data_IF_125386969229
#
_entry.id   IF_125386969229
#
_cell.length_a   1.000
_cell.length_b   1.000
_cell.length_c   1.000
_cell.angle_alpha   90.00
_cell.angle_beta   90.00
_cell.angle_gamma   90.00
#
_symmetry.space_group_name_H-M   'P 1'
#
loop_
_entity.id
_entity.type
_entity.pdbx_description
1 polymer ?
#
# COMPACT_ATOMS: atom_id res chain seq x y z
N UNK A 1 -19.49 -5.05 3.53
CA UNK A 1 -18.52 -5.90 2.85
C UNK A 1 -18.22 -7.39 2.14
N UNK A 2 -17.81 -7.05 1.01
CA UNK A 2 -18.37 -8.51 0.08
C UNK A 2 -17.90 -9.77 0.64
N UNK A 3 -18.92 -10.61 0.33
CA UNK A 3 -18.26 -12.14 0.91
C UNK A 3 -16.89 -12.61 1.05
N UNK A 4 -16.16 -11.98 -0.43
CA UNK A 4 -15.09 -12.75 -0.50
C UNK A 4 -13.96 -12.00 1.03
N UNK A 5 -13.93 -11.10 0.73
CA UNK A 5 -13.09 -9.86 1.62
C UNK A 5 -13.50 -10.57 2.84
N UNK A 6 -15.03 -10.97 3.58
CA UNK A 6 -15.61 -11.50 4.68
C UNK A 6 -14.69 -13.23 4.83
N UNK A 7 -14.48 -13.90 4.05
CA UNK A 7 -13.45 -15.01 4.06
C UNK A 7 -12.03 -14.74 4.63
N UNK A 8 -11.21 -13.51 4.26
CA UNK A 8 -10.51 -13.30 4.67
C UNK A 8 -10.42 -12.55 6.07
N UNK A 9 -11.05 -12.00 6.24
CA UNK A 9 -11.45 -11.34 7.53
C UNK A 9 -11.92 -12.12 8.99
N UNK A 10 -12.55 -13.30 8.29
CA UNK A 10 -12.48 -14.21 9.62
C UNK A 10 -11.39 -14.65 9.89
N UNK A 11 -10.06 -14.65 9.77
CA UNK A 11 -8.78 -15.35 10.24
C UNK A 11 -8.27 -14.03 11.12
N UNK A 12 -8.54 -13.06 11.16
CA UNK A 12 -8.03 -11.82 11.89
C UNK A 12 -8.14 -10.48 10.49
N UNK A 13 -7.96 -9.45 11.55
CA UNK A 13 -7.88 -7.85 10.71
C UNK A 13 -6.28 -7.43 9.90
N UNK A 14 -5.63 -8.68 10.67
CA UNK A 14 -4.02 -8.13 10.51
C UNK A 14 -3.68 -9.74 10.27
N UNK A 15 -3.51 -9.78 8.87
CA UNK A 15 -2.66 -11.40 8.65
C UNK A 15 -1.70 -11.05 8.00
N UNK A 16 -0.27 -11.83 8.47
CA UNK A 16 1.04 -12.21 8.25
C UNK A 16 0.65 -12.94 7.10
N UNK A 17 1.76 -12.74 5.66
CA UNK A 17 1.78 -13.77 4.87
C UNK A 17 3.38 -14.03 4.78
N UNK A 18 3.49 -15.51 3.80
CA UNK A 18 5.18 -16.12 4.08
C UNK A 18 5.79 -15.02 2.66
N UNK A 19 5.26 -14.01 2.22
CA UNK A 19 6.10 -13.25 1.06
C UNK A 19 6.97 -12.57 2.05
N UNK A 20 8.31 -12.65 1.71
CA UNK A 20 9.36 -11.33 2.33
C UNK A 20 10.16 -10.86 1.43
N UNK A 21 9.90 -9.77 1.64
CA UNK A 21 10.80 -8.85 0.68
C UNK A 21 12.46 -9.07 0.62
N UNK A 22 13.07 -9.05 -0.55
CA UNK A 22 14.56 -9.00 -1.00
C UNK A 22 15.25 -7.90 -1.22
N UNK A 23 15.28 -7.68 0.36
CA UNK A 23 16.10 -6.62 0.53
C UNK A 23 17.39 -6.17 -0.30
N UNK A 24 18.30 -6.64 -0.76
CA UNK A 24 19.32 -6.30 -1.76
C UNK A 24 18.51 -6.18 -2.48
N UNK A 25 17.81 -6.67 -3.90
CA UNK A 25 17.50 -6.39 -4.86
C UNK A 25 16.48 -5.17 -4.74
N UNK A 26 15.81 -4.96 -3.63
CA UNK A 26 15.29 -3.87 -3.52
C UNK A 26 15.80 -2.07 -3.32
N UNK A 27 17.12 -2.79 -2.54
CA UNK A 27 18.04 -1.53 -2.09
C UNK A 27 18.83 -1.10 -3.49
N UNK A 28 18.71 -1.60 -4.06
CA UNK A 28 18.92 -1.39 -6.09
C UNK A 28 18.09 -0.79 -6.42
N UNK A 29 17.08 -1.15 -6.90
CA UNK A 29 15.87 -0.50 -7.24
C UNK A 29 15.76 1.24 -6.52
N UNK A 30 15.72 1.33 -5.17
CA UNK A 30 15.49 2.59 -4.61
C UNK A 30 16.63 3.76 -4.83
N UNK A 31 18.10 2.86 -5.02
CA UNK A 31 19.07 3.69 -5.56
C UNK A 31 19.18 4.49 -6.92
N UNK A 32 19.04 3.38 -7.69
CA UNK A 32 18.16 3.56 -9.72
C UNK A 32 17.04 4.60 -9.94
N UNK A 33 16.12 4.85 -8.79
CA UNK A 33 14.87 5.54 -8.89
C UNK A 33 14.84 6.40 -7.75
N UNK A 34 16.13 7.12 -7.13
CA UNK A 34 15.82 7.65 -6.09
C UNK A 34 15.27 9.06 -6.40
N UNK A 35 15.63 9.27 -7.88
CA UNK A 35 14.92 10.65 -8.62
C UNK A 35 13.95 10.63 -9.08
N UNK A 36 12.87 9.58 -8.54
CA UNK A 36 11.68 9.43 -9.46
C UNK A 36 10.29 9.48 -8.30
N UNK A 37 11.14 9.37 -6.83
CA UNK A 37 10.03 10.02 -6.30
C UNK A 37 9.31 11.31 -6.39
N UNK A 38 8.02 11.26 -5.92
CA UNK A 38 6.60 12.27 -6.19
C UNK A 38 6.14 12.82 -5.15
N UNK A 39 5.59 14.08 -4.57
CA UNK A 39 4.86 14.55 -3.45
C UNK A 39 3.74 13.36 -3.57
N UNK A 40 3.70 13.07 -2.73
CA UNK A 40 2.13 12.16 -2.73
C UNK A 40 0.70 12.91 -2.21
N UNK A 41 -0.21 12.96 -3.02
CA UNK A 41 -1.32 13.89 -2.56
C UNK A 41 -0.59 15.40 -2.51
N UNK A 42 -0.66 16.11 -3.53
CA UNK A 42 0.31 17.49 -3.86
C UNK A 42 -0.73 18.30 -3.03
N UNK A 43 -2.07 18.39 -3.46
CA UNK A 43 -2.67 19.48 -2.96
C UNK A 43 -2.74 19.55 -1.42
N UNK A 44 -2.48 18.27 -0.53
CA UNK A 44 -2.43 18.12 0.66
C UNK A 44 -1.31 18.50 1.61
N UNK A 45 -0.05 19.02 0.78
CA UNK A 45 1.16 19.35 1.71
C UNK A 45 1.68 18.89 2.87
N UNK A 46 1.10 17.80 2.59
CA UNK A 46 1.79 16.59 4.11
C UNK A 46 3.50 16.20 3.42
N UNK A 47 4.03 15.67 4.78
CA UNK A 47 5.69 15.39 4.39
C UNK A 47 5.40 14.27 3.62
N UNK A 48 5.14 13.53 3.15
CA UNK A 48 5.30 12.25 2.40
C UNK A 48 5.04 12.40 0.55
N UNK A 49 5.48 11.34 0.65
CA UNK A 49 6.62 11.07 -0.87
C UNK A 49 6.25 9.34 -1.84
N UNK A 50 5.65 9.43 -2.74
CA UNK A 50 5.25 7.85 -3.22
C UNK A 50 6.19 7.72 -4.61
N UNK A 51 5.91 6.31 -4.54
CA UNK A 51 7.22 6.01 -5.77
C UNK A 51 6.13 4.74 -6.34
N UNK A 52 5.42 4.71 -7.75
CA UNK A 52 4.84 4.07 -8.32
C UNK A 52 5.71 2.89 -9.08
N UNK A 53 4.50 1.70 -8.15
CA UNK A 53 5.02 0.69 -8.65
C UNK A 53 4.00 -0.02 -9.61
N UNK A 54 2.88 0.42 -9.37
CA UNK A 54 2.24 0.06 -11.28
C UNK A 54 1.22 1.67 -11.63
N UNK A 55 1.38 2.22 -13.03
CA UNK A 55 0.69 3.44 -13.08
C UNK A 55 -0.76 3.18 -14.19
N UNK A 56 -1.08 4.00 -14.92
CA UNK A 56 -1.78 4.23 -15.87
C UNK A 56 -0.94 3.69 -17.31
N UNK A 57 0.01 4.15 -17.18
CA UNK A 57 1.01 4.29 -18.70
C UNK A 57 2.34 3.37 -18.20
N UNK A 58 2.70 3.10 -17.22
CA UNK A 58 3.78 2.15 -16.60
C UNK A 58 5.05 3.11 -16.50
N UNK A 59 4.90 4.75 -16.45
CA UNK A 59 5.42 5.97 -16.18
C UNK A 59 5.99 6.09 -13.96
N UNK A 60 6.05 6.85 -14.36
CA UNK A 60 6.71 7.77 -12.83
C UNK A 60 6.03 9.16 -12.50
N UNK A 61 5.22 9.45 -13.43
CA UNK A 61 4.34 10.77 -13.18
C UNK A 61 3.85 11.30 -11.79
N UNK A 62 3.22 10.30 -11.27
CA UNK A 62 2.85 9.92 -10.05
C UNK A 62 1.02 10.41 -9.98
N UNK A 63 0.64 10.78 -11.08
CA UNK A 63 -0.99 11.03 -12.07
C UNK A 63 -1.61 10.11 -12.65
N UNK A 64 -2.81 9.58 -12.26
CA UNK A 64 -3.45 9.58 -11.24
C UNK A 64 -2.92 8.89 -10.08
N UNK A 65 -1.73 8.04 -10.28
CA UNK A 65 -1.59 7.03 -9.21
C UNK A 65 -1.13 7.44 -7.77
N UNK A 66 -0.81 8.55 -7.22
CA UNK A 66 -0.14 9.06 -6.44
C UNK A 66 -1.09 9.96 -5.74
N UNK A 67 -2.18 10.03 -6.59
CA UNK A 67 -3.46 11.27 -5.93
C UNK A 67 -4.80 11.17 -5.88
N UNK A 68 -5.26 12.45 -5.40
CA UNK A 68 -7.08 11.87 -5.07
C UNK A 68 -7.46 11.20 -6.38
N UNK A 69 -7.81 10.08 -6.36
CA UNK A 69 -8.32 9.44 -7.69
C UNK A 69 -9.67 9.98 -7.85
N UNK A 70 -10.72 10.52 -6.60
CA UNK A 70 -12.14 11.08 -6.78
C UNK A 70 -12.04 12.19 -7.00
N UNK A 71 -10.88 13.61 -6.59
CA UNK A 71 -10.63 14.51 -6.93
C UNK A 71 -9.95 14.79 -8.90
N UNK A 72 -9.03 13.47 -9.33
CA UNK A 72 -8.57 13.65 -10.28
C UNK A 72 -9.94 13.23 -11.17
N UNK A 73 -10.43 12.39 -10.86
CA UNK A 73 -11.75 11.60 -11.70
C UNK A 73 -13.02 13.08 -12.04
N UNK A 74 -13.02 13.60 -10.98
CA UNK A 74 -13.80 14.72 -10.97
C UNK A 74 -13.78 16.26 -11.39
N UNK A 75 -12.12 16.17 -11.73
CA UNK A 75 -11.61 17.67 -12.41
C UNK A 75 -11.73 17.51 -14.07
N UNK A 76 -10.87 16.16 -14.23
CA UNK A 76 -11.29 14.98 -15.29
C UNK A 76 -12.44 15.09 -16.50
N UNK A 77 -13.28 14.98 -15.21
CA UNK A 77 -14.92 14.04 -15.81
C UNK A 77 -14.46 12.91 -16.39
N UNK A 78 -14.00 11.84 -16.01
CA UNK A 78 -13.83 10.90 -16.58
C UNK A 78 -13.83 9.83 -14.69
N UNK A 79 -13.72 8.18 -15.03
CA UNK A 79 -13.62 7.27 -13.83
C UNK A 79 -12.75 6.55 -14.02
N UNK A 80 -11.70 6.57 -13.13
CA UNK A 80 -10.58 5.70 -13.01
C UNK A 80 -10.62 5.18 -11.19
N UNK A 81 -10.71 3.77 -11.31
CA UNK A 81 -10.66 3.29 -10.17
C UNK A 81 -9.25 2.48 -10.07
N UNK A 82 -8.96 1.76 -8.29
CA UNK A 82 -8.02 1.28 -8.04
C UNK A 82 -7.71 0.35 -9.00
N UNK A 83 -8.53 -0.56 -9.30
CA UNK A 83 -8.16 -1.49 -9.76
C UNK A 83 -7.56 -1.41 -11.76
N UNK A 84 -7.71 -0.07 -11.91
CA UNK A 84 -7.62 0.66 -13.59
C UNK A 84 -6.23 0.60 -13.46
N UNK A 85 -5.08 0.79 -12.36
CA UNK A 85 -3.71 1.58 -12.55
C UNK A 85 -3.24 0.19 -12.07
N UNK A 86 -2.86 -0.55 -13.32
CA UNK A 86 -2.28 -2.06 -13.07
C UNK A 86 -0.99 -2.37 -14.32
N UNK A 87 -0.60 -0.88 -15.08
CA UNK A 87 1.09 -0.74 -15.96
C UNK A 87 1.88 -0.79 -15.21
N UNK A 88 2.33 -2.01 -15.21
CA UNK A 88 3.95 -2.07 -14.41
C UNK A 88 4.69 -1.22 -14.47
N UNK A 89 5.65 -0.58 -13.45
CA UNK A 89 6.12 0.44 -13.89
C UNK A 89 7.95 -0.22 -13.71
N UNK A 90 9.16 0.48 -14.38
CA UNK A 90 10.37 0.02 -14.15
C UNK A 90 10.74 -0.83 -12.81
N UNK A 91 9.94 -0.01 -11.76
CA UNK A 91 10.73 -0.60 -9.98
C UNK A 91 10.08 -1.87 -10.11
N UNK A 92 8.72 -2.49 -10.02
CA UNK A 92 7.84 -3.52 -9.85
C UNK A 92 9.58 -4.59 -9.96
N UNK A 93 10.11 -5.11 -10.68
CA UNK A 93 11.54 -6.12 -10.55
C UNK A 93 11.83 -6.20 -9.59
N UNK A 94 12.26 -4.89 -8.75
CA UNK A 94 12.61 -4.56 -7.06
C UNK A 94 11.85 -5.50 -5.97
N UNK A 95 10.43 -5.46 -6.51
CA UNK A 95 9.83 -5.93 -5.51
C UNK A 95 8.83 -6.81 -5.68
N UNK A 96 9.18 -7.65 -7.04
CA UNK A 96 8.79 -8.92 -7.02
C UNK A 96 8.53 -10.36 -6.51
N UNK A 97 10.18 -10.35 -5.42
CA UNK A 97 9.94 -11.57 -4.46
C UNK A 97 8.36 -11.14 -3.50
N UNK A 98 7.73 -10.39 -3.83
CA UNK A 98 6.67 -10.17 -2.87
C UNK A 98 5.23 -10.08 -3.48
N UNK A 99 5.31 -10.07 -5.10
CA UNK A 99 3.96 -9.22 -5.69
C UNK A 99 3.56 -10.49 -6.60
N UNK A 100 4.99 -11.24 -7.24
CA UNK A 100 4.92 -12.02 -8.15
C UNK A 100 3.51 -12.86 -8.00
N UNK A 101 3.29 -13.57 -7.38
CA UNK A 101 1.77 -14.10 -7.14
C UNK A 101 0.85 -13.80 -7.45
N UNK A 102 0.77 -12.20 -6.95
CA UNK A 102 -0.62 -11.37 -7.18
C UNK A 102 -0.51 -10.46 -8.61
N UNK A 103 0.73 -11.24 -9.65
CA UNK A 103 1.06 -9.93 -10.92
C UNK A 103 -0.41 -9.65 -11.51
N UNK A 104 -1.44 -10.69 -11.57
CA UNK A 104 -2.09 -10.31 -12.49
C UNK A 104 -3.52 -10.12 -11.36
N UNK A 105 -3.74 -9.56 -10.86
CA UNK A 105 -4.42 -8.89 -9.61
C UNK A 105 -4.17 -7.97 -8.79
N UNK A 106 -2.69 -7.38 -9.81
CA UNK A 106 -2.69 -5.52 -8.93
C UNK A 106 -3.46 -4.67 -9.70
N UNK A 107 -3.37 -4.02 -8.63
CA UNK A 107 -4.20 -2.42 -9.20
C UNK A 107 -3.12 -1.31 -8.44
N UNK A 108 -3.70 -0.25 -8.24
CA UNK A 108 -2.81 0.69 -7.76
C UNK A 108 -2.00 0.24 -6.70
N UNK A 109 -0.21 0.78 -7.16
CA UNK A 109 0.36 0.00 -6.18
C UNK A 109 1.39 0.89 -6.03
N UNK A 110 2.31 1.02 -5.07
CA UNK A 110 3.10 2.32 -4.47
C UNK A 110 4.04 2.16 -3.41
N UNK A 111 4.84 2.64 -3.65
CA UNK A 111 5.92 2.93 -2.02
C UNK A 111 5.26 4.04 -1.70
N UNK A 112 5.10 4.40 -0.43
CA UNK A 112 5.67 5.44 0.27
C UNK A 112 6.32 6.05 1.68
N UNK A 113 6.81 6.91 1.49
CA UNK A 113 7.95 7.70 2.34
C UNK A 113 7.31 8.68 2.96
N UNK A 114 7.54 8.12 4.63
CA UNK A 114 7.19 9.60 5.44
C UNK A 114 7.55 10.09 6.01
N UNK A 115 8.17 11.55 6.33
CA UNK A 115 8.60 12.40 7.23
C UNK A 115 8.12 12.48 8.74
N UNK A 116 8.38 13.32 9.59
CA UNK A 116 8.23 13.58 10.38
C UNK A 116 6.83 14.85 9.80
N UNK A 117 5.78 14.50 11.17
CA UNK A 117 4.57 14.79 10.33
C UNK A 117 3.63 14.36 9.28
N UNK A 118 4.12 13.13 8.61
CA UNK A 118 3.56 12.85 7.41
C UNK A 118 2.61 11.91 7.92
N UNK A 119 1.21 11.91 7.78
CA UNK A 119 0.22 11.00 8.14
C UNK A 119 -0.83 10.73 6.77
N UNK A 120 -1.48 9.83 7.45
CA UNK A 120 -2.78 9.46 7.10
C UNK A 120 -3.72 9.81 7.88
N UNK A 121 -4.88 10.79 8.23
CA UNK A 121 -5.62 11.21 9.35
C UNK A 121 -6.68 9.63 9.28
N UNK A 122 -7.42 9.78 9.94
CA UNK A 122 -7.90 8.85 10.24
C UNK A 122 -9.09 8.78 9.66
N UNK A 123 -9.49 7.36 8.77
CA UNK A 123 -9.95 7.07 7.77
C UNK A 123 -10.61 5.78 7.34
N UNK A 124 -11.65 5.29 7.09
CA UNK A 124 -12.16 3.69 6.43
C UNK A 124 -11.58 3.68 4.88
N UNK A 125 -10.62 3.16 4.35
CA UNK A 125 -10.81 2.54 2.76
C UNK A 125 -12.23 2.74 2.07
N UNK A 126 -12.98 3.78 1.41
CA UNK A 126 -13.86 3.33 1.03
C UNK A 126 -14.47 2.34 -0.15
N UNK A 127 -15.40 1.26 1.10
CA UNK A 127 -16.01 0.06 0.29
C UNK A 127 -17.73 0.75 0.04
N UNK A 128 -18.08 1.51 -0.69
CA UNK A 128 -19.28 1.94 -0.66
C UNK A 128 -20.36 0.90 -1.32
N UNK A 129 -20.08 0.64 -1.64
CA UNK A 129 -20.98 -0.46 -2.74
C UNK A 129 -20.23 -1.77 -3.72
N UNK A 130 -18.95 -1.80 -3.91
CA UNK A 130 -18.72 -2.97 -4.12
C UNK A 130 -17.45 -3.30 -4.36
N UNK A 131 -16.94 -3.89 -3.28
CA UNK A 131 -15.21 -4.04 -2.87
C UNK A 131 -14.81 -4.37 -4.51
N UNK A 132 -13.90 -4.06 -4.96
CA UNK A 132 -13.51 -4.11 -6.14
C UNK A 132 -12.05 -4.66 -5.86
N UNK A 133 -11.22 -3.99 -4.40
CA UNK A 133 -10.15 -4.63 -4.16
C UNK A 133 -9.84 -4.84 -2.96
N UNK A 134 -8.83 -5.11 -2.23
CA UNK A 134 -8.28 -5.41 -1.24
C UNK A 134 -6.50 -4.82 -0.82
N UNK A 135 -6.41 -4.50 0.63
CA UNK A 135 -5.15 -4.23 0.46
C UNK A 135 -4.08 -5.49 1.11
N UNK A 136 -3.05 -4.75 0.73
CA UNK A 136 -1.60 -6.28 1.13
C UNK A 136 -0.93 -4.59 1.92
N UNK A 137 -0.15 -5.07 2.54
CA UNK A 137 0.99 -3.71 3.33
C UNK A 137 2.40 -4.50 3.22
N UNK A 138 3.25 -3.87 3.16
CA UNK A 138 4.51 -4.14 3.36
C UNK A 138 5.68 -3.50 3.90
N UNK A 139 5.43 -3.55 5.61
CA UNK A 139 6.52 -2.46 6.04
C UNK A 139 7.99 -2.58 5.82
N UNK A 140 8.72 -1.53 6.09
CA UNK A 140 10.30 -1.78 4.76
C UNK A 140 11.11 -0.91 6.15
N UNK A 141 10.69 0.46 6.18
CA UNK A 141 11.42 0.95 6.94
C UNK A 141 11.10 1.48 8.53
N UNK A 142 11.42 1.67 9.10
CA UNK A 142 10.46 2.76 11.10
C UNK A 142 9.16 2.31 10.63
N UNK A 143 8.29 1.20 10.36
CA UNK A 143 7.00 1.49 10.33
C UNK A 143 6.45 0.81 11.51
N UNK A 144 7.51 1.07 12.89
CA UNK A 144 6.73 0.67 14.41
C UNK A 144 7.15 1.92 15.17
N UNK A 145 6.79 1.85 16.40
CA UNK A 145 6.56 2.85 17.19
C UNK A 145 7.95 2.62 17.59
N UNK A 146 8.78 3.82 18.08
CA UNK A 146 8.18 5.07 18.02
C UNK A 146 8.35 5.88 17.05
N UNK A 147 8.99 5.41 16.16
CA UNK A 147 8.94 6.64 14.78
C UNK A 147 7.65 6.07 14.18
N UNK A 148 6.98 5.29 13.62
CA UNK A 148 5.64 5.21 13.15
C UNK A 148 4.23 4.27 13.93
N UNK A 149 3.06 5.28 13.59
CA UNK A 149 2.29 4.36 14.37
C UNK A 149 1.19 4.24 13.25
N UNK A 150 0.92 2.74 13.15
CA UNK A 150 -0.57 2.36 12.09
C UNK A 150 -1.08 2.07 13.40
N UNK A 151 -2.89 2.80 13.29
CA UNK A 151 -3.34 2.31 14.53
C UNK A 151 -4.75 1.92 13.47
N UNK A 152 -4.93 0.82 13.76
CA UNK A 152 -6.21 -0.25 13.53
C UNK A 152 -7.74 -0.43 14.59
N UNK A 153 -8.26 -0.02 14.61
CA UNK A 153 -9.46 -0.22 15.26
C UNK A 153 -9.04 -0.04 16.53
N UNK A 154 -8.25 1.08 16.84
CA UNK A 154 -7.99 1.46 18.28
C UNK A 154 -6.46 0.69 18.55
N UNK A 155 -6.64 -0.27 18.19
CA UNK A 155 -5.04 -1.20 17.79
C UNK A 155 -4.10 -0.84 17.60
N UNK A 156 -2.92 -0.30 18.18
CA UNK A 156 -1.11 0.16 17.55
C UNK A 156 -0.66 -1.46 17.13
N UNK A 157 -0.21 -1.34 16.10
CA UNK A 157 0.18 -2.62 14.93
C UNK A 157 1.14 -2.59 15.11
N UNK A 158 2.34 -3.38 15.38
CA UNK A 158 3.34 -3.77 15.47
C UNK A 158 3.69 -4.59 14.06
N UNK A 159 4.83 -4.38 13.12
CA UNK A 159 5.31 -5.03 12.18
C UNK A 159 6.67 -5.79 12.18
N UNK A 160 6.48 -6.94 11.42
CA UNK A 160 8.23 -8.07 10.73
C UNK A 160 8.44 -6.91 10.27
N UNK A 161 9.71 -6.34 9.41
CA UNK A 161 10.15 -5.40 8.71
C UNK A 161 10.39 -6.24 7.22
N UNK A 162 9.92 -6.00 5.92
CA UNK A 162 10.04 -6.92 5.07
C UNK A 162 9.01 -8.15 4.72
N UNK A 163 8.32 -7.85 5.22
CA UNK A 163 6.88 -9.57 5.57
C UNK A 163 5.94 -8.67 4.79
N UNK A 164 5.25 -9.49 3.91
CA UNK A 164 4.08 -8.62 3.55
C UNK A 164 2.69 -8.99 4.78
N UNK A 165 1.71 -8.39 4.46
CA UNK A 165 0.70 -8.47 5.29
C UNK A 165 -0.58 -8.09 4.53
N UNK A 166 -2.15 -8.68 4.91
CA UNK A 166 -3.20 -8.38 4.65
C UNK A 166 -3.53 -7.42 6.00
N UNK A 167 -4.29 -6.50 5.53
CA UNK A 167 -4.96 -5.27 5.96
C UNK A 167 -6.41 -4.82 5.85
N UNK A 168 -7.25 -5.48 6.68
CA UNK A 168 -8.80 -5.41 6.62
C UNK A 168 -8.96 -3.88 7.05
N UNK A 169 -8.41 -2.97 5.95
CA UNK A 169 -8.94 -1.27 5.76
C UNK A 169 -10.30 -0.74 5.68
N UNK A 170 -11.27 -1.73 5.82
CA UNK A 170 -12.46 -1.55 5.95
C UNK A 170 -12.76 -0.92 7.72
N UNK A 171 -11.79 -0.95 8.05
CA UNK A 171 -11.92 -0.79 10.17
C UNK A 171 -11.39 0.64 9.87
N UNK A 172 -11.77 1.50 11.08
CA UNK A 172 -10.64 2.87 11.04
C UNK A 172 -9.77 2.58 11.08
N UNK A 173 -8.69 3.53 10.69
CA UNK A 173 -7.33 3.80 10.72
C UNK A 173 -6.97 4.93 10.54
N UNK A 174 -5.49 4.59 10.95
CA UNK A 174 -4.73 6.15 10.88
C UNK A 174 -3.71 5.54 10.94
N UNK A 175 -2.86 6.50 9.80
CA UNK A 175 -0.78 5.87 10.14
C UNK A 175 -0.11 7.42 10.14
N UNK A 176 0.77 7.58 11.19
CA UNK A 176 1.52 8.94 11.42
C UNK A 176 2.69 8.98 11.73
N UNK A 177 3.98 9.62 11.70
CA UNK A 177 4.88 9.69 11.45
C UNK A 177 5.65 10.71 13.04
N UNK A 178 5.92 10.21 13.76
CA UNK A 178 6.54 11.09 15.44
C UNK A 178 7.54 11.75 14.66
N UNK A 179 7.41 13.11 15.17
CA UNK A 179 8.62 13.65 15.61
C UNK A 179 9.93 13.13 15.85
N UNK A 180 9.97 11.99 16.70
CA UNK A 180 11.47 11.23 16.66
C UNK A 180 11.71 10.41 15.37
N UNK A 181 11.14 10.60 14.15
CA UNK A 181 11.28 10.18 13.29
C UNK A 181 12.39 11.09 12.15
N UNK A 182 12.13 12.64 13.11
CA UNK A 182 13.67 13.63 12.23
C UNK A 182 14.59 13.12 11.84
N UNK A 183 15.45 11.89 11.94
CA UNK A 183 16.60 11.73 11.31
C UNK A 183 16.13 10.30 10.67
N UNK A 184 14.62 9.85 10.41
CA UNK A 184 14.41 8.39 9.90
C UNK A 184 12.97 8.68 9.36
N UNK A 185 13.34 8.55 7.55
CA UNK A 185 11.79 8.23 7.29
C UNK A 185 10.94 7.30 7.72
N UNK A 186 9.93 6.56 7.65
CA UNK A 186 9.30 5.61 7.35
C UNK A 186 9.02 4.90 5.75
N UNK A 187 9.06 4.10 5.80
CA UNK A 187 8.72 3.82 4.24
C UNK A 187 8.11 1.95 4.53
N UNK A 188 6.98 2.30 3.33
CA UNK A 188 6.36 1.03 3.41
C UNK A 188 5.53 0.84 1.79
N UNK A 189 4.90 0.01 1.43
CA UNK A 189 4.59 -0.50 0.25
C UNK A 189 2.82 -0.89 0.97
N UNK A 190 1.69 0.13 -0.36
CA UNK A 190 0.41 -0.70 -0.36
C UNK A 190 0.35 -1.02 -1.71
N UNK A 191 -0.42 -2.01 -1.79
CA UNK A 191 -0.63 -2.66 -2.94
C UNK A 191 -2.04 -3.28 -3.12
N UNK A 192 -2.63 -2.49 -3.67
CA UNK A 192 -4.43 -2.77 -3.94
C UNK A 192 -4.24 -3.93 -5.07
N UNK A 193 -5.33 -5.03 -4.54
CA UNK A 193 -5.22 -6.44 -4.90
C UNK A 193 -6.82 -5.98 -5.75
N UNK A 194 -6.93 -6.70 -6.31
CA UNK A 194 -8.04 -6.90 -7.39
C UNK A 194 -8.99 -7.98 -6.74
N UNK A 195 -10.07 -7.80 -6.10
CA UNK A 195 -10.98 -8.86 -5.09
C UNK A 195 -11.63 -10.00 -6.24
N UNK A 196 -11.09 -11.46 -6.16
CA UNK A 196 -12.10 -12.29 -6.98
C UNK A 196 -11.27 -13.25 -6.04
N UNK A 197 -11.90 -14.61 -6.21
CA UNK A 197 -11.97 -15.61 -5.54
C UNK A 197 -10.47 -16.22 -5.66
N UNK A 198 -9.86 -16.37 -7.05
CA UNK A 198 -8.23 -16.46 -7.05
C UNK A 198 -7.44 -15.79 -6.21
N UNK A 199 -7.79 -14.52 -6.18
CA UNK A 199 -6.87 -13.54 -5.41
C UNK A 199 -7.06 -13.95 -3.44
N UNK A 200 -8.52 -14.21 -3.15
CA UNK A 200 -8.68 -14.61 -1.93
C UNK A 200 -8.50 -15.65 -1.83
N UNK A 201 -8.01 -16.31 -2.12
CA UNK A 201 -7.43 -18.07 -2.20
C UNK A 201 -5.84 -17.65 -2.12
N UNK A 202 -5.46 -17.17 -3.05
CA UNK A 202 -3.66 -16.89 -3.12
C UNK A 202 -3.75 -16.12 -1.16
N UNK A 203 -4.12 -15.01 -0.78
CA UNK A 203 -3.96 -14.29 0.36
C UNK A 203 -4.42 -15.99 1.52
N UNK A 204 -5.19 -16.85 1.46
CA UNK A 204 -5.79 -17.51 2.45
C UNK A 204 -4.69 -18.84 2.63
N UNK A 205 -4.70 -18.77 1.25
CA UNK A 205 -2.78 -20.53 1.56
C UNK A 205 -1.71 -20.23 1.83
N UNK A 206 -1.62 -18.43 1.60
CA UNK A 206 -0.15 -17.95 1.98
C UNK A 206 0.01 -17.66 3.60
N UNK A 207 -1.29 -17.62 4.27
CA UNK A 207 -0.65 -16.72 5.78
C UNK A 207 -0.01 -17.93 6.44
N UNK A 208 0.32 -17.30 7.37
CA UNK A 208 1.26 -17.93 8.19
C UNK A 208 0.43 -18.26 8.79
N UNK A 209 0.69 -19.62 9.54
CA UNK A 209 -0.08 -20.61 11.08
C UNK A 209 0.78 -19.64 12.23
N UNK A 210 -0.86 -19.37 13.07
CA UNK A 210 -0.26 -18.66 14.11
C UNK A 210 0.48 -19.52 15.18
#
# INVERSE_FOLDING_TARGET
>A
MSYLLTRIALYGDVLPLKFKLDYKKFKEGLKLFDDKWVQYNPRKNIPREGLSITSLDGGFSGIPDLDSLKEYNEQHNIYIDEPDIKTLTPFYPYVESVLSKFKNHLGRTHLIRKYAGGQFPSHRDHYERENKSFRLFLPIYNCNPPFNYFILDDKILNFEHGRMYFLNTCKEHIVFTSARGRKGRSMYMVANITLNEESTDLVLHNMESS
#
